data_IF_028483170381
#
_entry.id   IF_028483170381
#
_cell.length_a   1.000
_cell.length_b   1.000
_cell.length_c   1.000
_cell.angle_alpha   90.00
_cell.angle_beta   90.00
_cell.angle_gamma   90.00
#
_symmetry.space_group_name_H-M   'P 1'
#
loop_
_entity.id
_entity.type
_entity.pdbx_description
1 polymer ?
#
# COMPACT_ATOMS: atom_id res chain seq x y z
N UNK A 1 -40.52 16.02 -78.38
CA UNK A 1 -39.37 17.16 -78.79
C UNK A 1 -38.98 18.17 -77.84
N UNK A 2 -37.85 18.58 -77.83
CA UNK A 2 -37.68 19.77 -77.39
C UNK A 2 -36.90 19.20 -75.46
N UNK A 3 -36.01 19.16 -75.44
CA UNK A 3 -34.58 19.79 -75.29
C UNK A 3 -34.54 20.51 -74.25
N UNK A 4 -33.98 20.54 -72.82
CA UNK A 4 -33.88 21.49 -71.59
C UNK A 4 -32.49 21.46 -71.24
N UNK A 5 -31.90 22.64 -70.82
CA UNK A 5 -30.51 23.04 -70.80
C UNK A 5 -29.44 22.05 -70.18
N UNK A 6 -28.48 21.67 -70.44
CA UNK A 6 -27.51 21.21 -70.04
C UNK A 6 -26.70 22.37 -69.03
N UNK A 7 -26.42 22.08 -67.70
CA UNK A 7 -25.48 23.17 -66.47
C UNK A 7 -24.87 21.86 -65.99
N UNK A 8 -23.57 21.91 -66.58
CA UNK A 8 -22.27 21.57 -65.75
C UNK A 8 -21.90 22.13 -64.56
N UNK A 9 -21.90 21.82 -64.06
CA UNK A 9 -20.68 21.99 -62.50
C UNK A 9 -20.66 21.13 -61.39
N UNK A 10 -19.90 20.16 -61.13
CA UNK A 10 -18.83 20.09 -60.83
C UNK A 10 -18.26 20.68 -59.79
N UNK A 11 -17.88 19.56 -58.36
CA UNK A 11 -17.23 19.99 -57.23
C UNK A 11 -17.51 20.65 -56.46
N UNK A 12 -18.20 20.52 -55.36
CA UNK A 12 -17.07 20.95 -54.27
C UNK A 12 -17.33 20.10 -52.84
N UNK A 13 -16.00 19.30 -51.95
CA UNK A 13 -15.74 18.60 -51.28
C UNK A 13 -16.43 18.93 -49.44
N UNK A 14 -16.62 17.99 -48.78
CA UNK A 14 -15.87 18.04 -47.41
C UNK A 14 -17.51 18.76 -46.70
N UNK A 15 -18.26 18.64 -45.35
CA UNK A 15 -17.04 18.30 -43.97
C UNK A 15 -18.28 17.53 -43.45
N UNK A 16 -17.66 15.68 -43.48
CA UNK A 16 -18.36 15.21 -42.07
C UNK A 16 -17.43 15.62 -41.05
N UNK A 17 -17.99 16.59 -40.06
CA UNK A 17 -17.16 16.68 -38.67
C UNK A 17 -17.56 15.60 -37.77
N UNK A 18 -16.68 14.58 -38.03
CA UNK A 18 -16.94 13.83 -36.44
C UNK A 18 -16.14 14.10 -35.33
N UNK A 19 -17.47 14.45 -34.51
CA UNK A 19 -16.90 14.59 -33.32
C UNK A 19 -16.38 13.67 -32.36
N UNK A 20 -15.18 13.64 -32.29
CA UNK A 20 -14.54 12.90 -31.75
C UNK A 20 -14.57 13.13 -30.19
N UNK A 21 -15.18 12.69 -29.11
CA UNK A 21 -15.27 13.11 -27.63
C UNK A 21 -13.98 12.83 -27.37
N UNK A 22 -13.64 13.91 -25.92
CA UNK A 22 -12.21 14.11 -25.42
C UNK A 22 -11.86 13.03 -24.56
N UNK A 23 -11.23 11.97 -25.06
CA UNK A 23 -10.41 11.34 -24.33
C UNK A 23 -10.24 10.93 -22.60
N UNK A 24 -11.08 11.09 -22.02
CA UNK A 24 -10.95 11.45 -20.28
C UNK A 24 -9.62 10.84 -19.79
N UNK A 25 -8.77 11.46 -19.83
CA UNK A 25 -7.78 11.00 -18.75
C UNK A 25 -8.60 10.44 -17.49
N UNK A 26 -8.66 9.24 -17.69
CA UNK A 26 -8.52 8.22 -16.62
C UNK A 26 -7.80 8.74 -15.66
N UNK A 27 -8.47 8.98 -14.69
CA UNK A 27 -8.40 9.88 -13.10
C UNK A 27 -7.95 8.41 -12.03
N UNK A 28 -6.86 7.79 -12.35
CA UNK A 28 -6.19 6.70 -11.63
C UNK A 28 -7.16 6.63 -10.51
N UNK A 29 -8.14 5.75 -10.20
CA UNK A 29 -9.14 5.27 -9.19
C UNK A 29 -8.40 4.77 -8.08
N UNK A 30 -8.03 5.46 -7.00
CA UNK A 30 -7.20 4.94 -6.41
C UNK A 30 -7.56 3.20 -5.57
N UNK A 31 -6.32 2.79 -5.90
CA UNK A 31 -6.78 1.09 -6.05
C UNK A 31 -6.41 0.93 -4.58
N UNK A 32 -7.42 0.23 -4.16
CA UNK A 32 -7.58 0.00 -3.18
C UNK A 32 -7.53 0.25 -1.75
N UNK A 33 -8.38 0.94 -0.84
CA UNK A 33 -8.58 1.21 0.37
C UNK A 33 -9.68 0.10 1.17
N UNK A 34 -10.46 -0.81 0.55
CA UNK A 34 -11.03 -1.95 0.97
C UNK A 34 -10.48 -3.31 1.12
N UNK A 35 -9.18 -3.36 1.63
CA UNK A 35 -8.69 -4.45 2.16
C UNK A 35 -7.86 -3.90 3.39
N UNK A 36 -8.22 -3.97 4.18
CA UNK A 36 -7.90 -3.50 5.41
C UNK A 36 -6.07 -3.96 5.76
N UNK A 37 -5.18 -3.28 6.49
CA UNK A 37 -3.89 -3.65 6.74
C UNK A 37 -4.07 -5.32 7.03
N UNK A 38 -2.93 -5.47 6.20
CA UNK A 38 -2.50 -7.14 6.56
C UNK A 38 -1.52 -7.46 7.41
N UNK A 39 -1.71 -8.15 8.43
CA UNK A 39 -0.06 -8.28 9.53
C UNK A 39 0.57 -9.10 8.79
N UNK A 40 2.04 -8.78 8.95
CA UNK A 40 2.95 -9.79 8.62
C UNK A 40 3.65 -9.68 9.48
N UNK A 41 5.31 -10.04 9.06
CA UNK A 41 6.38 -10.94 10.35
C UNK A 41 7.22 -9.05 10.28
N UNK A 42 7.65 -9.27 11.28
CA UNK A 42 7.92 -7.46 11.54
C UNK A 42 7.12 -6.43 12.45
N UNK A 43 5.85 -6.75 12.22
CA UNK A 43 4.33 -5.97 13.03
C UNK A 43 4.37 -6.59 14.31
N UNK A 44 4.39 -5.55 15.66
CA UNK A 44 3.41 -5.54 16.89
C UNK A 44 2.22 -5.52 16.97
N UNK A 45 1.41 -6.37 17.46
CA UNK A 45 0.08 -6.20 17.70
C UNK A 45 -0.09 -6.04 19.01
N UNK A 46 -0.90 -5.35 19.69
CA UNK A 46 -1.53 -5.83 21.36
C UNK A 46 -3.01 -5.95 20.66
N UNK A 47 -2.66 -7.06 21.59
CA UNK A 47 -4.38 -7.87 22.08
C UNK A 47 -4.89 -7.22 23.62
N UNK A 48 -5.68 -7.24 23.51
CA UNK A 48 -6.92 -6.41 24.66
C UNK A 48 -7.98 -7.44 24.52
N UNK A 49 -7.66 -8.99 26.17
CA UNK A 49 -9.16 -9.21 26.31
C UNK A 49 -9.57 -8.52 27.62
N UNK A 50 -11.05 -8.10 27.30
CA UNK A 50 -11.58 -6.92 28.11
C UNK A 50 -12.27 -7.70 29.27
N UNK A 51 -11.54 -7.26 30.65
CA UNK A 51 -11.60 -8.04 31.79
C UNK A 51 -10.83 -8.70 31.99
N UNK A 52 -9.92 -9.09 31.70
CA UNK A 52 -9.14 -10.19 31.61
C UNK A 52 -7.24 -9.41 30.96
N UNK A 53 -6.85 -8.77 32.10
CA UNK A 53 -5.79 -7.96 32.18
C UNK A 53 -4.21 -9.21 31.91
N UNK A 54 -4.30 -10.38 33.07
CA UNK A 54 -3.71 -11.22 32.33
C UNK A 54 -3.35 -12.06 30.95
N UNK A 55 -4.49 -11.01 30.14
CA UNK A 55 -4.54 -12.23 28.89
C UNK A 55 -4.30 -10.63 28.02
N UNK A 56 -3.82 -9.55 28.72
CA UNK A 56 -3.75 -8.54 27.27
C UNK A 56 -2.34 -8.07 27.56
N UNK A 57 -1.99 -8.69 26.09
CA UNK A 57 -0.30 -8.95 25.83
C UNK A 57 -0.01 -7.95 24.12
N UNK A 58 1.39 -7.97 24.29
CA UNK A 58 1.85 -7.09 23.27
C UNK A 58 2.87 -8.44 22.29
N UNK A 59 2.77 -8.39 21.12
CA UNK A 59 3.41 -9.81 20.48
C UNK A 59 4.09 -9.12 19.23
N UNK A 60 5.30 -9.87 19.08
CA UNK A 60 5.99 -9.18 17.76
C UNK A 60 6.11 -10.12 16.70
N UNK A 61 5.33 -10.18 15.47
CA UNK A 61 5.27 -11.23 14.41
C UNK A 61 6.74 -11.88 13.77
N UNK A 62 7.33 -13.06 14.25
CA UNK A 62 8.51 -13.61 14.11
C UNK A 62 8.43 -14.28 12.43
N UNK A 63 8.66 -14.31 11.53
CA UNK A 63 9.03 -14.94 9.90
C UNK A 63 7.51 -15.91 10.00
N UNK A 64 7.86 -16.50 11.33
CA UNK A 64 6.05 -18.00 10.97
C UNK A 64 5.21 -17.07 10.80
N UNK A 65 5.10 -15.90 11.47
CA UNK A 65 4.21 -14.93 11.34
C UNK A 65 2.86 -15.06 12.22
N UNK A 66 2.94 -16.20 13.13
CA UNK A 66 2.74 -16.68 14.68
C UNK A 66 2.52 -16.32 15.66
N UNK A 67 1.50 -16.23 17.12
CA UNK A 67 1.99 -16.43 18.31
C UNK A 67 1.47 -17.41 19.08
N UNK A 68 2.11 -17.56 20.03
CA UNK A 68 1.56 -18.11 20.96
C UNK A 68 0.59 -17.77 21.78
N UNK A 69 -0.33 -17.90 22.29
CA UNK A 69 -1.43 -16.96 22.87
C UNK A 69 -1.75 -18.24 23.91
N UNK A 70 -1.99 -17.74 25.32
CA UNK A 70 -2.26 -18.39 26.21
C UNK A 70 -3.97 -19.05 26.02
N UNK A 71 -4.16 -20.70 26.50
CA UNK A 71 -5.31 -21.61 26.51
C UNK A 71 -5.23 -22.42 25.45
N UNK A 72 -5.25 -21.27 24.03
CA UNK A 72 -5.16 -21.55 23.02
C UNK A 72 -4.12 -21.95 21.79
N UNK A 73 -3.20 -22.00 22.41
CA UNK A 73 -1.72 -21.95 21.55
C UNK A 73 -1.29 -21.28 20.44
N UNK A 74 -0.95 -21.43 19.36
CA UNK A 74 -0.22 -21.22 18.11
C UNK A 74 -1.37 -20.78 17.56
N UNK A 75 -1.50 -19.06 17.05
CA UNK A 75 -2.44 -18.45 16.32
C UNK A 75 -1.65 -17.57 15.08
N UNK A 76 -1.68 -18.21 14.10
CA UNK A 76 -1.48 -17.77 12.51
C UNK A 76 -2.35 -16.10 12.55
N UNK A 77 -1.26 -15.22 12.76
CA UNK A 77 -1.88 -13.66 12.49
C UNK A 77 -1.26 -12.99 10.68
N UNK A 78 -0.06 -13.90 10.14
CA UNK A 78 0.31 -13.24 8.94
C UNK A 78 -1.00 -13.85 7.72
N UNK A 79 -1.32 -12.27 6.99
CA UNK A 79 -2.13 -12.42 6.21
C UNK A 79 -3.89 -12.35 6.51
N UNK A 80 -3.71 -12.08 8.02
CA UNK A 80 -4.92 -11.39 8.48
C UNK A 80 -5.21 -10.16 8.99
N UNK A 81 -6.29 -9.59 8.69
CA UNK A 81 -6.51 -7.87 9.80
C UNK A 81 -6.19 -7.99 11.39
N UNK A 82 -6.18 -7.15 11.63
CA UNK A 82 -6.49 -6.90 13.78
C UNK A 82 -7.68 -7.76 13.55
N UNK A 83 -8.98 -6.93 12.89
CA UNK A 83 -10.20 -7.49 13.22
C UNK A 83 -10.68 -9.01 12.77
N UNK A 84 -9.81 -9.69 12.36
CA UNK A 84 -9.97 -11.36 11.53
C UNK A 84 -9.46 -11.55 13.32
N UNK A 85 -8.22 -11.51 13.61
CA UNK A 85 -7.72 -11.72 14.33
C UNK A 85 -8.48 -11.68 16.00
N UNK A 86 -9.00 -10.52 16.09
CA UNK A 86 -9.95 -10.38 17.11
C UNK A 86 -10.98 -11.26 16.98
N UNK A 87 -12.02 -11.76 16.11
CA UNK A 87 -12.88 -12.23 15.86
C UNK A 87 -12.21 -13.74 15.78
N UNK A 88 -11.64 -14.35 15.30
CA UNK A 88 -10.90 -15.88 15.77
C UNK A 88 -10.43 -16.27 17.10
N UNK A 89 -9.80 -14.89 18.00
CA UNK A 89 -9.23 -14.98 19.46
C UNK A 89 -10.56 -15.19 19.95
N UNK A 90 -11.58 -14.04 19.89
CA UNK A 90 -13.18 -14.14 20.64
C UNK A 90 -13.79 -15.77 20.70
N UNK A 91 -13.69 -16.17 19.29
CA UNK A 91 -14.36 -17.66 19.10
C UNK A 91 -13.39 -19.17 19.51
N UNK A 92 -12.60 -18.90 19.32
CA UNK A 92 -11.19 -19.68 20.16
C UNK A 92 -11.52 -19.81 21.92
N UNK A 93 -11.27 -18.42 22.20
CA UNK A 93 -11.87 -18.16 23.88
C UNK A 93 -12.93 -18.52 24.31
N UNK A 94 -13.97 -18.70 23.72
CA UNK A 94 -15.74 -18.83 23.72
C UNK A 94 -15.73 -20.05 24.28
N UNK A 95 -16.29 -20.61 25.35
CA UNK A 95 -17.16 -21.58 26.07
C UNK A 95 -15.79 -21.96 27.00
N UNK A 96 -14.95 -22.45 26.63
CA UNK A 96 -14.21 -23.70 27.30
C UNK A 96 -13.26 -22.64 28.81
N UNK A 97 -13.37 -21.39 28.09
CA UNK A 97 -12.28 -20.35 28.56
C UNK A 97 -13.11 -19.11 29.60
N UNK A 98 -13.58 -18.75 28.42
CA UNK A 98 -14.96 -17.48 28.72
C UNK A 98 -16.05 -17.44 27.98
N UNK A 99 -17.11 -17.39 28.63
CA UNK A 99 -18.25 -17.20 28.68
C UNK A 99 -18.70 -15.72 27.33
N UNK A 100 -18.13 -14.76 26.97
CA UNK A 100 -18.71 -13.92 26.25
C UNK A 100 -17.00 -12.53 26.02
N UNK A 101 -16.13 -13.69 25.43
CA UNK A 101 -14.88 -12.89 25.45
C UNK A 101 -15.31 -11.64 24.30
N UNK A 102 -14.21 -10.41 24.59
CA UNK A 102 -14.73 -9.06 24.12
C UNK A 102 -12.78 -8.82 23.89
N UNK A 103 -12.70 -9.25 22.36
CA UNK A 103 -10.77 -9.11 22.16
C UNK A 103 -11.11 -8.03 21.47
N UNK A 104 -9.97 -7.46 21.48
CA UNK A 104 -9.85 -6.13 20.61
C UNK A 104 -8.12 -6.12 20.28
N UNK A 105 -7.81 -6.30 18.91
CA UNK A 105 -6.20 -6.19 18.24
C UNK A 105 -6.30 -5.11 17.59
N UNK A 106 -4.89 -4.26 18.18
CA UNK A 106 -4.48 -3.14 17.03
C UNK A 106 -3.26 -3.78 17.28
N UNK A 107 -2.69 -2.47 15.96
CA UNK A 107 -1.03 -2.47 15.71
C UNK A 107 -0.43 -1.89 16.74
N UNK A 108 0.59 -2.11 17.68
CA UNK A 108 1.29 -1.50 18.53
C UNK A 108 2.48 -1.29 17.01
N UNK A 109 2.80 -1.78 16.18
CA UNK A 109 4.38 -1.18 15.43
C UNK A 109 4.18 -1.69 14.57
N UNK A 110 4.03 -0.79 13.33
CA UNK A 110 4.38 -1.39 11.63
C UNK A 110 5.74 -1.62 11.76
N UNK A 111 5.07 -2.86 10.64
CA UNK A 111 6.99 -3.34 10.29
C UNK A 111 7.94 -2.11 9.39
N UNK A 112 8.94 -1.72 9.54
CA UNK A 112 9.58 -1.28 8.75
C UNK A 112 9.87 -1.30 7.90
N UNK A 113 9.91 0.26 7.06
CA UNK A 113 10.30 0.38 5.35
C UNK A 113 11.69 0.76 5.30
N UNK A 114 12.42 0.54 4.00
CA UNK A 114 13.98 1.16 4.14
C UNK A 114 13.90 2.17 2.92
N UNK A 115 14.76 2.55 2.72
CA UNK A 115 15.47 3.43 2.27
C UNK A 115 17.03 3.36 1.96
N UNK A 116 17.46 3.43 0.64
CA UNK A 116 18.74 3.23 0.16
C UNK A 116 18.77 3.69 -1.17
N UNK A 117 20.44 4.13 -1.90
CA UNK A 117 20.81 4.61 -2.73
C UNK A 117 20.92 5.80 -2.32
N UNK A 118 21.19 7.19 -3.22
CA UNK A 118 21.27 8.49 -3.12
C UNK A 118 20.36 9.35 -2.14
N UNK A 119 20.67 8.86 -0.82
CA UNK A 119 19.85 9.38 -0.09
C UNK A 119 21.38 9.78 1.05
N UNK A 120 20.90 11.26 1.97
CA UNK A 120 22.07 11.83 2.98
C UNK A 120 21.76 10.49 4.05
N UNK A 121 20.85 10.22 4.31
CA UNK A 121 20.85 8.50 5.84
C UNK A 121 19.86 7.62 5.41
N UNK A 122 20.39 6.38 4.48
CA UNK A 122 20.07 4.97 4.01
C UNK A 122 20.26 4.24 5.07
N UNK A 123 19.01 4.06 5.74
CA UNK A 123 18.22 3.06 6.88
C UNK A 123 16.97 2.61 6.98
N UNK A 124 16.84 1.52 7.79
CA UNK A 124 15.19 1.19 8.29
C UNK A 124 14.86 2.28 9.03
N UNK A 125 13.81 2.51 8.82
CA UNK A 125 12.18 3.53 9.22
C UNK A 125 11.34 2.69 9.66
N UNK A 126 10.68 3.86 11.00
CA UNK A 126 9.51 3.49 11.42
C UNK A 126 8.68 3.81 10.29
N UNK A 127 7.03 3.21 10.42
CA UNK A 127 6.32 3.47 9.01
C UNK A 127 5.39 4.16 9.93
N UNK A 128 5.03 5.16 9.33
CA UNK A 128 3.87 5.69 9.87
C UNK A 128 2.49 6.05 8.56
N UNK A 129 1.00 5.32 8.89
CA UNK A 129 0.20 6.13 8.29
C UNK A 129 0.37 7.32 7.13
N UNK A 130 -0.31 6.95 5.91
CA UNK A 130 -0.44 8.30 5.07
C UNK A 130 0.97 8.10 4.46
N UNK A 131 2.42 7.75 4.77
CA UNK A 131 3.49 7.69 4.16
C UNK A 131 3.45 7.92 2.77
N UNK A 132 4.12 8.73 2.15
CA UNK A 132 4.90 8.83 0.37
C UNK A 132 6.03 9.17 0.49
N UNK A 133 6.35 8.91 -0.76
CA UNK A 133 7.81 8.80 -0.63
C UNK A 133 9.07 10.25 -0.43
N UNK A 134 8.13 11.08 -0.95
CA UNK A 134 8.41 12.58 -0.01
C UNK A 134 8.61 12.71 1.49
N UNK A 135 7.90 12.15 1.79
CA UNK A 135 8.21 11.94 3.82
C UNK A 135 9.23 10.94 3.82
N UNK A 136 8.99 9.94 2.91
CA UNK A 136 10.15 8.97 3.44
C UNK A 136 11.79 9.73 2.97
N UNK A 137 11.77 10.32 1.93
CA UNK A 137 12.68 10.83 2.06
C UNK A 137 13.31 12.06 2.87
N UNK A 138 12.29 12.65 3.35
CA UNK A 138 12.53 13.76 4.18
C UNK A 138 13.06 13.00 5.68
N UNK A 139 12.90 12.05 5.79
CA UNK A 139 13.29 11.10 6.92
C UNK A 139 14.49 10.67 7.00
N UNK A 140 14.97 10.58 5.48
CA UNK A 140 16.41 10.40 4.95
C UNK A 140 17.16 11.45 4.81
N UNK A 141 16.64 12.64 5.39
CA UNK A 141 17.36 13.60 5.18
C UNK A 141 17.43 14.47 4.02
N UNK A 142 16.81 13.80 2.84
CA UNK A 142 16.49 14.26 1.38
C UNK A 142 17.62 13.17 0.80
N UNK A 143 17.81 14.28 -0.35
CA UNK A 143 18.67 13.67 -1.66
C UNK A 143 20.46 14.00 -1.42
N UNK A 144 21.01 13.17 -1.61
CA UNK A 144 22.46 13.39 -1.93
C UNK A 144 22.65 14.04 -3.14
N UNK A 145 23.98 14.92 -3.64
CA UNK A 145 24.26 15.85 -4.81
C UNK A 145 24.15 14.96 -5.95
N UNK A 146 24.65 13.53 -5.64
CA UNK A 146 24.22 12.85 -6.83
C UNK A 146 23.29 11.79 -7.03
N UNK A 147 22.35 12.40 -6.19
CA UNK A 147 21.16 12.02 -6.78
C UNK A 147 20.05 12.04 -7.73
N UNK A 148 19.65 11.00 -9.16
CA UNK A 148 18.82 11.67 -9.97
C UNK A 148 17.44 11.90 -8.87
N UNK A 149 16.69 12.75 -9.24
CA UNK A 149 15.74 12.59 -8.56
C UNK A 149 14.26 12.37 -9.50
N UNK A 150 14.46 12.21 -10.89
CA UNK A 150 14.04 11.07 -11.10
C UNK A 150 13.31 9.94 -11.11
N UNK A 151 15.29 9.11 -10.89
CA UNK A 151 15.12 7.81 -10.58
C UNK A 151 15.25 7.33 -9.21
N UNK A 152 13.66 7.39 -8.76
CA UNK A 152 12.72 7.12 -7.70
C UNK A 152 12.51 5.73 -7.88
N UNK A 153 12.81 4.97 -7.12
CA UNK A 153 11.93 3.03 -7.26
C UNK A 153 11.15 2.86 -5.99
N UNK A 154 10.35 2.63 -6.23
CA UNK A 154 9.94 1.13 -4.86
C UNK A 154 9.91 0.20 -5.06
N UNK A 155 10.67 -0.76 -4.23
CA UNK A 155 10.62 -1.95 -4.07
C UNK A 155 9.52 -2.78 -3.51
N UNK A 156 8.20 -3.59 -4.08
CA UNK A 156 7.36 -3.98 -2.79
C UNK A 156 7.44 -5.23 -2.12
N UNK A 157 7.06 -5.17 -0.90
CA UNK A 157 7.44 -5.63 0.31
C UNK A 157 7.04 -7.51 0.04
N UNK A 158 5.79 -7.20 -0.63
CA UNK A 158 4.39 -8.72 -1.27
C UNK A 158 5.26 -9.17 -2.25
N UNK A 159 5.71 -8.64 -3.46
CA UNK A 159 5.96 -9.36 -4.32
C UNK A 159 7.38 -9.27 -4.94
N UNK A 160 8.01 -8.51 -4.27
CA UNK A 160 9.42 -8.04 -4.79
C UNK A 160 9.44 -7.50 -5.62
N UNK A 161 8.49 -7.03 -6.69
CA UNK A 161 8.35 -6.28 -7.78
C UNK A 161 9.13 -4.92 -7.36
N UNK A 162 9.83 -4.63 -8.53
CA UNK A 162 10.74 -2.89 -8.49
C UNK A 162 9.29 -2.35 -9.10
N UNK A 163 8.93 -0.99 -8.78
CA UNK A 163 8.70 -0.52 -9.76
C UNK A 163 9.48 0.87 -9.65
N UNK A 164 9.91 1.41 -10.84
CA UNK A 164 10.86 2.41 -11.57
C UNK A 164 10.28 3.95 -11.60
N UNK A 165 10.72 4.55 -11.62
CA UNK A 165 10.18 6.12 -11.53
C UNK A 165 8.98 6.31 -11.27
N UNK A 166 8.72 6.05 -9.86
CA UNK A 166 7.53 6.81 -8.73
C UNK A 166 7.15 8.31 -9.06
N UNK A 167 6.32 8.61 -8.99
CA UNK A 167 5.98 9.72 -8.79
C UNK A 167 5.87 9.77 -6.90
N UNK A 168 6.54 10.76 -6.38
CA UNK A 168 6.99 11.53 -5.16
C UNK A 168 6.02 11.74 -4.48
N UNK A 169 4.38 11.34 -4.83
CA UNK A 169 2.99 11.52 -4.03
C UNK A 169 2.72 10.21 -3.82
N UNK A 170 3.53 9.40 -4.35
CA UNK A 170 3.20 7.79 -4.64
C UNK A 170 2.91 7.48 -3.08
N UNK A 171 2.17 6.52 -2.43
CA UNK A 171 2.28 5.83 -0.77
C UNK A 171 3.15 4.87 -0.83
N UNK A 172 3.90 4.63 0.09
CA UNK A 172 4.83 4.12 0.72
C UNK A 172 4.08 2.67 1.80
N UNK A 173 4.35 1.20 1.60
CA UNK A 173 3.47 0.51 2.50
C UNK A 173 4.71 0.14 3.10
N UNK A 174 3.82 -0.63 4.38
CA UNK A 174 5.56 -1.08 5.41
C UNK A 174 5.88 -2.22 4.70
N UNK A 175 7.08 -2.40 5.03
CA UNK A 175 8.01 -3.28 4.40
C UNK A 175 8.30 -3.07 3.06
N UNK A 176 8.13 -1.94 2.33
CA UNK A 176 8.74 -1.50 0.99
C UNK A 176 10.33 -0.62 1.31
N UNK A 177 10.77 -0.79 0.36
CA UNK A 177 11.99 -0.10 0.12
C UNK A 177 12.26 0.77 -1.19
N UNK A 178 12.12 2.15 -0.96
CA UNK A 178 12.35 3.09 -1.31
C UNK A 178 13.98 3.03 -1.67
N UNK A 179 14.40 3.32 -3.24
CA UNK A 179 15.56 3.34 -3.79
C UNK A 179 15.46 4.45 -4.44
N UNK A 180 16.45 5.15 -4.50
CA UNK A 180 17.17 6.15 -5.41
C UNK A 180 18.24 6.27 -6.31
N UNK A 181 18.39 6.00 -7.26
CA UNK A 181 19.38 6.28 -8.32
C UNK A 181 20.41 7.39 -8.60
N UNK A 182 21.52 7.27 -9.08
CA UNK A 182 22.04 7.72 -8.72
C UNK A 182 22.53 8.45 -10.47
N UNK A 183 22.97 10.03 -10.24
CA UNK A 183 22.96 10.61 -11.62
C UNK A 183 24.57 10.54 -12.17
N UNK A 184 24.26 10.32 -13.63
CA UNK A 184 25.80 9.99 -14.37
C UNK A 184 26.30 11.04 -14.85
N UNK A 185 25.32 12.66 -15.03
CA UNK A 185 26.00 13.61 -15.68
C UNK A 185 26.36 14.73 -15.04
#
# INVERSE_FOLDING_TARGET
>A
MKIIKLCIFLSLCVWLAGCSPPSQRQMDKPESETTGYQLDEGDAVNILVYGEPEMTMKFMLDKSGAITFPYIGQLVLKGKTPEQVGEELANRLRGDYLQNPMVTVSIAEFRKFYITGEVEKPNGYAYEPGLTVEKALALAGGFTDRADRKDVGIRLSNSNQLIENVDVRRVVHPGDTVIVGMSFF
#
